data_IF_537326048296
#
_entry.id   IF_537326048296
#
_cell.length_a   1.000
_cell.length_b   1.000
_cell.length_c   1.000
_cell.angle_alpha   90.00
_cell.angle_beta   90.00
_cell.angle_gamma   90.00
#
_symmetry.space_group_name_H-M   'P 1'
#
loop_
_entity.id
_entity.type
_entity.pdbx_description
1 polymer ?
#
# COMPACT_ATOMS: atom_id res chain seq x y z
N UNK A 1 47.73 8.40 -28.24
CA UNK A 1 47.21 9.61 -27.73
C UNK A 1 45.99 10.10 -27.69
N UNK A 2 44.82 9.94 -27.19
CA UNK A 2 43.74 10.40 -26.86
C UNK A 2 43.29 10.83 -25.21
N UNK A 3 42.75 12.16 -24.96
CA UNK A 3 42.53 12.19 -23.84
C UNK A 3 40.96 11.96 -23.65
N UNK A 4 40.37 10.80 -23.05
CA UNK A 4 38.71 10.85 -22.85
C UNK A 4 38.79 10.89 -21.31
N UNK A 5 38.53 12.19 -20.64
CA UNK A 5 37.39 12.50 -20.25
C UNK A 5 36.96 11.79 -18.96
N UNK A 6 37.50 12.00 -17.89
CA UNK A 6 36.67 11.46 -16.70
C UNK A 6 35.88 12.38 -16.54
N UNK A 7 34.69 13.03 -16.58
CA UNK A 7 33.95 14.05 -15.96
C UNK A 7 32.68 13.31 -16.06
N UNK A 8 31.99 13.19 -14.50
CA UNK A 8 30.88 12.97 -14.35
C UNK A 8 30.48 11.84 -13.21
N UNK A 9 30.99 11.46 -11.95
CA UNK A 9 30.10 11.23 -11.07
C UNK A 9 30.79 11.96 -9.75
N UNK A 10 30.41 13.85 -10.14
CA UNK A 10 30.56 14.38 -8.85
C UNK A 10 30.04 15.04 -8.65
N UNK A 11 28.73 15.08 -9.05
CA UNK A 11 27.39 15.59 -8.86
C UNK A 11 26.69 15.61 -7.78
N UNK A 12 26.61 13.87 -7.53
CA UNK A 12 25.50 13.33 -6.20
C UNK A 12 26.55 13.42 -5.06
N UNK A 13 28.18 12.83 -5.48
CA UNK A 13 28.72 12.74 -4.20
C UNK A 13 29.49 14.29 -3.71
N UNK A 14 29.54 14.96 -4.62
CA UNK A 14 29.49 16.51 -4.40
C UNK A 14 28.83 17.36 -3.70
N UNK A 15 27.40 16.63 -3.54
CA UNK A 15 26.33 17.36 -2.35
C UNK A 15 26.39 16.85 -0.86
N UNK A 16 27.54 15.47 -1.39
CA UNK A 16 27.70 14.85 0.44
C UNK A 16 29.06 14.85 0.66
N UNK A 17 29.84 14.66 -0.02
CA UNK A 17 31.50 15.45 -0.11
C UNK A 17 31.89 16.59 0.39
N UNK A 18 30.59 17.85 0.41
CA UNK A 18 31.42 19.33 0.97
C UNK A 18 30.83 18.47 2.66
N UNK A 19 31.60 17.94 3.35
CA UNK A 19 31.80 18.01 5.31
C UNK A 19 31.56 19.08 5.71
N UNK A 20 31.04 20.14 5.53
CA UNK A 20 30.28 21.19 5.64
C UNK A 20 28.90 21.06 6.10
N UNK A 21 28.18 20.06 6.94
CA UNK A 21 27.22 20.63 7.01
C UNK A 21 26.33 21.80 7.01
N UNK A 22 25.31 22.15 6.00
CA UNK A 22 24.82 23.82 5.76
C UNK A 22 24.60 23.97 7.36
N UNK A 23 24.95 25.62 7.61
CA UNK A 23 24.85 25.28 8.89
C UNK A 23 23.69 26.15 9.21
N UNK A 24 22.64 25.21 9.25
CA UNK A 24 21.40 25.18 9.90
C UNK A 24 21.66 25.86 11.29
N UNK A 25 20.55 27.18 11.52
CA UNK A 25 19.97 27.65 12.62
C UNK A 25 20.41 26.91 13.67
N UNK A 26 20.98 26.38 14.94
CA UNK A 26 21.00 26.15 15.74
C UNK A 26 19.73 26.06 16.53
N UNK A 27 18.77 24.74 16.43
CA UNK A 27 17.23 24.77 17.28
C UNK A 27 16.73 24.43 15.70
N UNK A 28 17.60 24.20 14.34
CA UNK A 28 16.43 23.71 13.31
C UNK A 28 15.94 22.76 13.60
N UNK A 29 13.97 22.37 12.69
CA UNK A 29 14.06 20.75 13.06
C UNK A 29 12.96 20.33 11.85
N UNK A 30 13.14 19.00 11.42
CA UNK A 30 12.40 18.52 10.58
C UNK A 30 11.73 17.63 11.04
N UNK A 31 10.24 17.95 11.28
CA UNK A 31 9.50 16.49 11.39
C UNK A 31 8.79 15.79 10.46
N UNK A 32 8.45 14.79 10.75
CA UNK A 32 7.81 13.55 9.66
C UNK A 32 6.50 12.93 10.38
N UNK A 33 5.66 12.83 9.55
CA UNK A 33 4.34 12.06 10.27
C UNK A 33 4.06 11.04 9.36
N UNK A 34 4.51 9.72 9.90
CA UNK A 34 4.03 8.23 8.82
C UNK A 34 2.72 7.53 9.92
N UNK A 35 2.55 6.95 9.00
CA UNK A 35 1.24 5.93 9.91
C UNK A 35 2.09 5.10 10.59
N UNK A 36 1.74 4.47 11.90
CA UNK A 36 2.02 3.18 12.60
C UNK A 36 2.13 2.33 11.67
N UNK A 37 3.28 1.71 11.65
CA UNK A 37 3.71 0.57 10.23
C UNK A 37 2.89 -0.66 11.18
N UNK A 38 2.64 -1.65 10.17
CA UNK A 38 2.18 -2.90 10.38
C UNK A 38 3.31 -4.06 11.07
N UNK A 39 4.55 -3.30 10.72
CA UNK A 39 5.80 -4.46 11.16
C UNK A 39 6.58 -3.18 12.00
N UNK A 40 5.82 -3.08 13.70
CA UNK A 40 6.71 -2.36 14.78
C UNK A 40 8.06 -2.32 14.99
N UNK A 41 8.71 -2.98 14.05
CA UNK A 41 10.25 -2.83 14.12
C UNK A 41 10.65 -1.90 13.12
N UNK A 42 10.07 -1.67 12.38
CA UNK A 42 9.78 -0.62 11.22
C UNK A 42 9.67 0.34 11.77
N UNK A 43 8.78 0.87 12.43
CA UNK A 43 9.21 2.08 13.54
C UNK A 43 10.08 2.66 14.26
N UNK A 44 10.27 1.70 14.89
CA UNK A 44 11.44 1.27 16.05
C UNK A 44 12.91 1.35 15.35
N UNK A 45 12.80 1.14 13.84
CA UNK A 45 14.55 1.46 13.19
C UNK A 45 14.31 2.25 12.81
N UNK A 46 13.07 3.56 12.45
CA UNK A 46 13.03 4.96 11.99
C UNK A 46 13.71 5.81 13.26
N UNK A 47 13.17 5.03 14.40
CA UNK A 47 13.47 6.09 15.77
C UNK A 47 14.40 5.62 15.78
N UNK A 48 15.19 4.53 16.10
CA UNK A 48 16.52 4.47 15.89
C UNK A 48 17.64 5.33 15.04
N UNK A 49 17.37 5.76 14.02
CA UNK A 49 17.92 6.29 13.09
C UNK A 49 17.58 8.07 12.89
N UNK A 50 16.67 8.45 13.83
CA UNK A 50 17.03 9.64 13.72
C UNK A 50 17.72 10.57 14.34
N UNK A 51 18.39 9.92 15.45
CA UNK A 51 19.81 10.33 16.15
C UNK A 51 20.98 10.70 14.94
N UNK A 52 20.88 9.25 14.01
CA UNK A 52 21.40 9.41 13.22
C UNK A 52 21.35 10.62 12.28
N UNK A 53 20.10 10.49 11.46
CA UNK A 53 19.99 11.71 10.63
C UNK A 53 20.30 12.86 11.21
N UNK A 54 19.44 13.24 12.39
CA UNK A 54 19.90 14.62 13.35
C UNK A 54 20.99 15.28 12.84
N UNK A 55 22.29 14.43 13.74
CA UNK A 55 23.72 14.42 13.35
C UNK A 55 24.35 14.48 11.81
N UNK A 56 24.02 13.60 11.32
CA UNK A 56 24.37 13.82 9.78
C UNK A 56 23.63 15.82 9.01
N UNK A 57 22.13 15.84 9.78
CA UNK A 57 21.86 16.99 8.83
C UNK A 57 22.05 18.57 9.59
N UNK A 58 22.64 18.52 11.14
CA UNK A 58 22.97 19.18 11.74
C UNK A 58 21.48 19.89 12.09
N UNK A 59 20.63 19.34 12.69
CA UNK A 59 19.31 19.20 12.92
C UNK A 59 18.44 18.42 13.43
N UNK A 60 17.54 18.50 14.48
CA UNK A 60 16.84 17.91 15.02
C UNK A 60 15.72 16.86 13.93
N UNK A 61 15.79 15.30 13.77
CA UNK A 61 14.96 15.07 13.12
C UNK A 61 13.52 14.27 13.99
N UNK A 62 12.36 14.49 14.00
CA UNK A 62 11.74 13.74 14.40
C UNK A 62 10.44 12.93 13.64
N UNK A 63 10.65 11.74 14.05
CA UNK A 63 9.22 11.02 13.60
C UNK A 63 7.87 10.67 14.47
N UNK A 64 6.66 11.13 13.91
CA UNK A 64 5.77 11.09 14.71
C UNK A 64 4.86 9.98 13.66
N UNK A 65 4.18 8.50 14.49
CA UNK A 65 3.40 7.42 13.66
C UNK A 65 2.25 7.76 14.23
N UNK A 66 1.12 7.96 13.18
CA UNK A 66 -0.08 7.58 13.57
C UNK A 66 -1.00 6.56 13.24
N UNK A 67 -2.30 6.80 13.08
CA UNK A 67 -3.22 5.86 12.46
C UNK A 67 -3.48 6.11 10.87
N UNK A 68 -3.27 5.49 9.93
CA UNK A 68 -3.16 5.75 8.80
C UNK A 68 -4.54 6.64 7.94
N UNK A 69 -5.95 6.17 8.82
CA UNK A 69 -6.72 6.84 8.46
C UNK A 69 -6.20 8.49 9.13
N UNK A 70 -5.89 8.60 9.94
CA UNK A 70 -5.93 10.43 10.49
C UNK A 70 -4.48 10.86 9.59
N UNK A 71 -3.88 10.10 8.52
CA UNK A 71 -3.22 10.90 7.53
C UNK A 71 -3.94 11.97 6.49
N UNK A 72 -5.11 11.92 6.06
CA UNK A 72 -5.37 12.60 4.94
C UNK A 72 -5.60 13.62 6.10
N UNK A 73 -6.86 13.90 7.14
CA UNK A 73 -7.09 14.88 7.77
C UNK A 73 -6.31 15.63 8.29
N UNK A 74 -4.77 15.07 8.72
CA UNK A 74 -3.95 15.59 9.11
C UNK A 74 -2.83 16.52 7.92
N UNK A 75 -2.88 16.43 6.75
CA UNK A 75 -2.59 16.88 5.59
C UNK A 75 -3.89 17.83 5.15
N UNK A 76 -4.61 17.16 5.29
CA UNK A 76 -5.81 18.48 4.89
C UNK A 76 -5.77 19.82 6.11
N UNK A 77 -5.42 19.75 7.28
CA UNK A 77 -5.50 20.54 8.17
C UNK A 77 -4.00 21.54 8.46
N UNK A 78 -2.88 20.67 7.86
CA UNK A 78 -1.67 21.33 7.86
C UNK A 78 -1.60 22.37 6.34
N UNK A 79 -2.07 21.48 5.56
CA UNK A 79 -2.74 22.85 4.10
C UNK A 79 -3.36 23.97 3.89
N UNK A 80 -4.77 23.70 4.57
CA UNK A 80 -5.07 24.60 5.18
C UNK A 80 -4.95 25.55 6.25
N UNK A 81 -4.27 25.56 7.27
CA UNK A 81 -3.62 26.48 8.61
C UNK A 81 -2.21 27.04 8.19
N UNK A 82 -1.69 26.43 6.97
CA UNK A 82 -0.09 26.95 6.55
C UNK A 82 0.80 26.42 7.51
N UNK A 83 0.89 25.26 8.79
CA UNK A 83 1.51 24.64 10.09
C UNK A 83 1.45 23.30 10.05
N UNK A 84 2.07 22.38 10.25
CA UNK A 84 1.90 21.28 10.86
C UNK A 84 3.30 20.52 10.55
N UNK A 85 3.92 19.55 10.22
CA UNK A 85 4.59 18.71 9.89
C UNK A 85 5.58 18.79 8.88
N UNK A 86 6.92 19.13 8.08
CA UNK A 86 7.61 18.90 7.16
C UNK A 86 7.57 18.26 6.29
N UNK A 87 7.31 16.96 6.77
CA UNK A 87 7.08 15.27 4.97
C UNK A 87 5.75 14.81 6.06
N UNK A 88 5.12 14.25 5.28
CA UNK A 88 3.69 13.38 5.60
C UNK A 88 4.21 12.06 4.53
N UNK A 89 4.09 10.91 5.10
CA UNK A 89 3.94 9.85 4.41
C UNK A 89 2.70 9.87 3.64
N UNK A 90 2.43 9.84 2.21
CA UNK A 90 1.52 9.83 1.20
C UNK A 90 1.25 8.40 0.64
N UNK A 91 -0.20 7.85 0.54
CA UNK A 91 -0.63 6.49 0.03
C UNK A 91 -1.09 6.94 -1.30
N UNK A 92 -0.77 5.88 -1.97
CA UNK A 92 -1.75 5.59 -3.23
C UNK A 92 -1.26 7.26 -4.29
N UNK A 93 -2.00 7.65 -5.08
CA UNK A 93 -1.92 8.78 -5.82
C UNK A 93 -2.16 10.30 -4.90
N UNK A 94 -2.00 10.23 -3.46
CA UNK A 94 -2.26 11.11 -2.64
C UNK A 94 -1.68 12.28 -3.41
N UNK A 95 -0.30 12.39 -3.70
CA UNK A 95 0.14 13.25 -4.17
C UNK A 95 -0.67 14.35 -5.99
N UNK A 96 -1.17 13.88 -6.15
CA UNK A 96 -1.82 14.36 -7.27
C UNK A 96 -3.05 14.72 -6.79
N UNK A 97 -3.72 14.73 -5.54
CA UNK A 97 -5.04 15.58 -4.53
C UNK A 97 -4.29 16.60 -3.91
N UNK A 98 -3.50 16.50 -3.49
CA UNK A 98 -2.56 17.11 -2.79
C UNK A 98 -1.11 18.44 -3.29
N UNK A 99 -1.42 18.21 -4.77
CA UNK A 99 -0.44 19.04 -5.56
C UNK A 99 -0.26 20.33 -5.26
N UNK A 100 -0.91 20.94 -4.94
CA UNK A 100 -1.01 22.90 -4.45
C UNK A 100 0.03 22.94 -3.43
N UNK A 101 -0.03 22.34 -2.28
CA UNK A 101 0.48 21.99 -0.65
C UNK A 101 1.86 21.61 -0.82
N UNK A 102 2.20 20.87 -2.22
CA UNK A 102 3.55 20.37 -1.84
C UNK A 102 4.65 21.33 -2.60
N UNK A 103 6.26 20.50 -2.00
CA UNK A 103 6.85 20.87 -2.40
C UNK A 103 7.34 19.68 -4.20
N UNK A 104 8.29 20.51 -5.09
CA UNK A 104 8.81 20.13 -5.97
C UNK A 104 10.27 19.03 -5.48
N UNK A 105 9.95 17.86 -5.20
CA UNK A 105 10.95 17.34 -4.78
C UNK A 105 12.05 16.10 -6.26
N UNK A 106 11.89 16.62 -7.47
CA UNK A 106 12.44 15.92 -8.46
C UNK A 106 13.84 15.95 -8.11
N UNK A 107 14.34 16.70 -7.54
CA UNK A 107 15.82 16.42 -8.06
C UNK A 107 16.40 15.56 -6.96
N UNK A 108 15.66 15.23 -5.83
CA UNK A 108 15.64 14.23 -4.64
C UNK A 108 15.21 12.65 -5.87
N UNK A 109 14.12 13.04 -5.81
CA UNK A 109 13.47 11.95 -6.79
C UNK A 109 14.16 11.09 -7.61
N UNK A 110 14.93 11.86 -8.73
CA UNK A 110 15.43 11.68 -9.84
C UNK A 110 16.67 10.82 -9.35
N UNK A 111 17.59 11.49 -8.58
CA UNK A 111 18.78 11.15 -7.62
C UNK A 111 18.31 9.70 -6.87
N UNK A 112 17.69 9.24 -5.96
CA UNK A 112 17.20 8.45 -5.66
C UNK A 112 16.98 7.25 -6.83
N UNK A 113 16.18 7.60 -7.47
CA UNK A 113 15.69 7.22 -9.40
C UNK A 113 17.32 6.12 -9.94
N UNK A 114 17.90 7.33 -10.24
CA UNK A 114 19.04 7.02 -10.70
C UNK A 114 20.09 5.76 -9.94
N UNK A 115 20.39 6.37 -8.65
CA UNK A 115 21.26 5.26 -8.05
C UNK A 115 21.11 4.25 -7.43
N UNK A 116 19.43 3.79 -7.67
CA UNK A 116 18.76 2.68 -7.29
C UNK A 116 18.58 1.61 -8.30
N UNK A 117 18.35 2.03 -9.94
CA UNK A 117 18.07 1.20 -10.94
C UNK A 117 16.81 1.28 -11.54
N UNK A 118 16.07 2.86 -11.33
CA UNK A 118 14.48 3.43 -11.38
C UNK A 118 14.06 2.97 -10.40
N UNK A 119 12.71 3.87 -10.59
CA UNK A 119 11.41 3.34 -9.67
C UNK A 119 10.79 2.46 -10.61
N UNK A 120 9.46 1.74 -10.29
CA UNK A 120 7.97 1.20 -10.66
C UNK A 120 7.28 2.19 -11.83
N UNK A 121 6.96 2.33 -12.91
CA UNK A 121 6.07 3.19 -13.47
C UNK A 121 4.76 3.54 -12.67
N UNK A 122 4.37 2.56 -11.92
CA UNK A 122 3.22 2.93 -11.44
C UNK A 122 3.38 4.53 -10.22
N UNK A 123 4.99 4.51 -9.47
CA UNK A 123 5.10 5.63 -8.73
C UNK A 123 5.29 6.76 -9.91
N UNK A 124 5.49 6.71 -11.08
CA UNK A 124 5.48 8.12 -11.67
C UNK A 124 4.12 8.35 -12.07
N UNK A 125 2.70 7.41 -12.09
CA UNK A 125 1.34 7.89 -11.87
C UNK A 125 1.17 8.17 -10.47
N UNK A 126 1.97 7.97 -9.58
CA UNK A 126 1.54 7.80 -8.35
C UNK A 126 1.48 9.62 -7.64
N UNK A 127 3.05 10.09 -7.93
CA UNK A 127 3.85 10.50 -7.68
C UNK A 127 3.82 12.09 -8.61
N UNK A 128 3.98 11.69 -9.55
CA UNK A 128 4.01 12.99 -10.83
C UNK A 128 3.27 13.81 -10.88
N UNK A 129 3.30 15.25 -10.85
CA UNK A 129 2.20 16.05 -11.72
C UNK A 129 2.99 16.94 -12.22
N UNK A 130 2.29 17.20 -13.52
CA UNK A 130 2.87 18.01 -14.56
C UNK A 130 4.06 17.71 -14.62
N UNK A 131 4.54 16.36 -14.66
CA UNK A 131 6.06 15.92 -15.18
C UNK A 131 7.02 16.67 -13.81
N UNK A 132 6.58 16.90 -13.00
CA UNK A 132 7.36 16.94 -11.13
C UNK A 132 6.66 15.97 -10.47
N UNK A 133 8.66 15.35 -9.77
CA UNK A 133 8.09 14.83 -8.59
C UNK A 133 7.71 15.49 -7.12
N UNK A 134 6.18 15.00 -6.84
CA UNK A 134 5.75 16.05 -6.15
C UNK A 134 5.83 14.94 -4.37
N UNK A 135 5.88 13.73 -4.61
CA UNK A 135 6.30 13.01 -3.25
C UNK A 135 7.88 12.03 -3.74
N UNK A 136 8.52 11.63 -2.86
CA UNK A 136 9.81 10.80 -2.91
C UNK A 136 9.51 8.82 -2.77
N UNK A 137 8.92 8.32 -3.94
CA UNK A 137 9.21 7.01 -3.80
C UNK A 137 9.95 6.31 -2.87
N UNK A 138 8.79 5.54 -1.79
CA UNK A 138 10.00 5.23 -0.70
C UNK A 138 10.08 3.29 -0.93
N UNK A 139 8.37 3.09 -0.62
CA UNK A 139 7.87 1.98 -1.49
C UNK A 139 6.71 0.96 -1.96
N UNK A 140 6.17 0.35 -1.74
CA UNK A 140 5.07 -0.42 -1.89
C UNK A 140 4.48 -1.43 -1.09
N UNK A 141 3.48 -1.46 -1.03
CA UNK A 141 2.27 -3.04 -0.27
C UNK A 141 2.73 -4.29 -0.86
N UNK A 142 2.55 -5.47 -0.96
CA UNK A 142 2.54 -6.23 -1.45
C UNK A 142 1.46 -6.99 -0.96
N UNK A 143 0.17 -7.19 -1.75
CA UNK A 143 -1.08 -7.86 -1.51
C UNK A 143 -0.98 -9.54 -2.05
N UNK A 144 -1.49 -10.16 -0.90
CA UNK A 144 -1.46 -11.72 -1.53
C UNK A 144 -2.39 -12.64 -0.63
N UNK A 145 -3.81 -13.29 -0.58
CA UNK A 145 -4.18 -14.13 0.54
C UNK A 145 -3.43 -14.72 1.53
N UNK A 146 -3.45 -14.33 2.73
CA UNK A 146 -2.63 -15.63 3.47
C UNK A 146 -4.03 -16.47 4.18
N UNK A 147 -3.43 -17.54 3.97
CA UNK A 147 -4.21 -18.46 4.23
C UNK A 147 -3.91 -19.88 4.99
N UNK A 148 -4.71 -20.23 6.12
CA UNK A 148 -4.64 -21.53 6.63
C UNK A 148 -4.20 -22.57 5.87
N UNK A 149 -3.07 -23.55 5.76
CA UNK A 149 -3.06 -24.57 4.85
C UNK A 149 -3.46 -26.31 5.29
N UNK A 150 -3.67 -26.17 6.54
CA UNK A 150 -4.31 -27.02 7.04
C UNK A 150 -5.85 -27.29 7.21
N UNK A 151 -6.30 -26.39 7.53
CA UNK A 151 -7.69 -26.51 7.18
C UNK A 151 -8.30 -26.55 5.91
N UNK A 152 -7.26 -26.04 4.47
CA UNK A 152 -7.49 -26.05 3.41
C UNK A 152 -7.12 -27.67 2.84
N UNK A 153 -6.20 -28.06 3.56
CA UNK A 153 -6.38 -29.61 3.46
C UNK A 153 -7.33 -30.18 4.01
N UNK A 154 -7.86 -29.91 5.15
CA UNK A 154 -9.49 -30.41 5.59
C UNK A 154 -10.63 -30.75 4.87
N UNK A 155 -10.33 -29.92 3.30
CA UNK A 155 -11.43 -29.64 2.28
C UNK A 155 -10.89 -30.53 1.28
N UNK A 156 -9.74 -30.75 1.48
CA UNK A 156 -8.73 -31.90 0.14
C UNK A 156 -8.20 -30.78 -0.70
N UNK A 157 -7.97 -29.67 -0.15
CA UNK A 157 -6.70 -28.50 -1.06
C UNK A 157 -4.94 -28.49 -0.19
N UNK A 158 -4.43 -28.76 -1.28
CA UNK A 158 -3.01 -28.56 -0.85
C UNK A 158 -2.72 -26.79 -1.37
N UNK A 159 -3.29 -26.50 -2.10
CA UNK A 159 -3.21 -24.83 -2.98
C UNK A 159 -4.10 -24.37 -2.80
N UNK A 160 -3.75 -23.04 -2.98
CA UNK A 160 -4.84 -21.94 -2.55
C UNK A 160 -5.49 -21.96 -4.18
N UNK A 161 -7.06 -22.03 -3.88
CA UNK A 161 -7.79 -21.29 -5.30
C UNK A 161 -7.53 -20.35 -6.31
N UNK A 162 -7.59 -20.68 -7.35
CA UNK A 162 -7.00 -19.93 -8.71
C UNK A 162 -7.85 -19.22 -9.08
N UNK A 163 -9.15 -19.78 -8.87
CA UNK A 163 -10.09 -18.81 -9.37
C UNK A 163 -11.67 -18.12 -8.50
N UNK A 164 -12.24 -17.28 -8.77
CA UNK A 164 -13.01 -16.76 -7.66
C UNK A 164 -13.99 -17.84 -7.35
N UNK A 165 -14.75 -18.44 -8.53
CA UNK A 165 -15.87 -19.54 -8.06
C UNK A 165 -14.65 -20.57 -7.07
N UNK A 166 -13.82 -20.91 -7.43
CA UNK A 166 -13.52 -21.99 -6.84
C UNK A 166 -12.93 -21.53 -5.28
N UNK A 167 -12.66 -20.39 -5.14
CA UNK A 167 -12.28 -19.81 -3.67
C UNK A 167 -13.82 -19.70 -2.80
N UNK A 168 -15.00 -19.18 -4.00
CA UNK A 168 -15.93 -19.09 -2.81
C UNK A 168 -16.47 -20.50 -2.79
N UNK A 169 -16.25 -21.87 -3.47
CA UNK A 169 -16.65 -23.17 -3.16
C UNK A 169 -15.92 -23.68 -1.80
N UNK A 170 -14.15 -23.54 -1.95
CA UNK A 170 -13.71 -23.56 -1.17
C UNK A 170 -14.21 -23.24 0.42
N UNK A 171 -14.45 -21.55 0.44
CA UNK A 171 -14.83 -20.86 1.21
C UNK A 171 -16.45 -21.34 1.94
N UNK A 172 -17.32 -21.87 0.78
CA UNK A 172 -18.57 -22.45 1.60
C UNK A 172 -18.34 -23.61 2.73
N UNK A 173 -17.72 -24.18 2.17
CA UNK A 173 -16.91 -25.74 2.96
C UNK A 173 -16.15 -25.28 3.99
N UNK A 174 -15.63 -24.60 4.62
CA UNK A 174 -14.80 -24.09 5.19
C UNK A 174 -16.08 -23.30 5.97
N UNK A 175 -16.56 -22.26 5.97
CA UNK A 175 -17.78 -21.90 6.72
C UNK A 175 -18.57 -22.95 7.42
N UNK A 176 -19.04 -23.49 7.06
CA UNK A 176 -19.86 -24.84 6.93
C UNK A 176 -19.04 -25.32 8.35
N UNK A 177 -17.84 -25.49 8.30
CA UNK A 177 -16.45 -26.40 9.22
C UNK A 177 -17.09 -25.09 10.43
N UNK A 178 -17.30 -23.99 10.46
CA UNK A 178 -17.06 -22.66 11.27
C UNK A 178 -15.58 -21.97 11.36
N UNK A 179 -15.01 -22.24 10.01
CA UNK A 179 -14.03 -21.38 9.56
C UNK A 179 -13.95 -20.84 8.52
N UNK A 180 -14.87 -19.18 8.31
CA UNK A 180 -15.03 -18.73 7.30
C UNK A 180 -13.68 -17.87 6.56
N UNK A 181 -13.87 -17.31 5.34
CA UNK A 181 -13.09 -16.48 5.05
C UNK A 181 -13.23 -14.95 5.59
N UNK A 182 -12.24 -14.63 5.74
CA UNK A 182 -12.09 -13.04 6.23
C UNK A 182 -12.09 -11.99 5.77
N UNK A 183 -13.00 -11.07 5.44
CA UNK A 183 -12.59 -9.91 4.41
C UNK A 183 -12.87 -8.37 4.72
N UNK A 184 -12.25 -7.38 4.91
CA UNK A 184 -12.68 -6.23 5.34
C UNK A 184 -13.43 -5.61 3.79
N UNK A 185 -14.73 -4.97 4.59
CA UNK A 185 -15.28 -4.17 3.35
C UNK A 185 -15.56 -2.98 4.69
N UNK A 186 -14.98 -2.66 5.49
CA UNK A 186 -15.24 -1.20 6.27
C UNK A 186 -14.49 0.32 5.67
N UNK A 187 -14.53 1.02 6.71
CA UNK A 187 -14.09 2.32 5.56
C UNK A 187 -12.70 2.45 6.66
N UNK A 188 -11.93 2.01 5.78
CA UNK A 188 -9.87 2.15 6.18
C UNK A 188 -9.41 1.95 4.59
N UNK A 189 -7.99 2.79 4.81
CA UNK A 189 -7.06 3.09 3.58
C UNK A 189 -6.42 1.63 2.79
N UNK A 190 -6.14 0.38 3.53
CA UNK A 190 -5.50 -0.33 3.22
C UNK A 190 -6.86 -1.89 2.09
N UNK A 191 -6.79 -2.47 3.39
CA UNK A 191 -7.41 -3.83 2.58
C UNK A 191 -8.86 -4.05 1.92
N UNK A 192 -9.84 -2.85 2.38
CA UNK A 192 -11.02 -3.06 2.20
C UNK A 192 -11.08 -2.45 0.38
N UNK A 193 -10.66 -1.43 0.08
CA UNK A 193 -10.40 -0.96 -1.63
C UNK A 193 -8.92 -1.35 -2.29
N UNK A 194 -8.26 -2.20 -1.68
CA UNK A 194 -7.11 -3.13 -2.57
C UNK A 194 -8.24 -4.38 -2.42
N UNK A 195 -9.03 -5.03 -1.88
CA UNK A 195 -9.77 -6.06 -2.30
C UNK A 195 -10.88 -5.53 -3.69
N UNK A 196 -11.92 -4.55 -2.94
CA UNK A 196 -13.04 -4.11 -3.74
C UNK A 196 -12.30 -3.88 -5.18
N UNK A 197 -11.14 -2.92 -5.53
CA UNK A 197 -10.98 -2.70 -6.39
C UNK A 197 -9.99 -3.54 -7.55
N UNK A 198 -9.01 -4.65 -7.13
CA UNK A 198 -9.13 -5.78 -7.47
C UNK A 198 -9.87 -6.46 -7.45
N UNK A 199 -11.30 -6.78 -6.84
CA UNK A 199 -11.83 -8.03 -7.49
C UNK A 199 -12.68 -6.70 -8.65
N UNK A 200 -13.35 -5.84 -8.42
CA UNK A 200 -13.73 -5.20 -9.50
C UNK A 200 -13.01 -5.55 -11.01
N UNK A 201 -12.34 -5.01 -10.54
CA UNK A 201 -11.07 -4.98 -12.20
C UNK A 201 -11.07 -6.50 -12.81
N UNK A 202 -11.00 -7.47 -12.07
CA UNK A 202 -10.95 -9.27 -12.36
C UNK A 202 -12.12 -9.35 -13.27
N UNK A 203 -13.23 -9.16 -13.08
CA UNK A 203 -14.40 -8.96 -13.57
C UNK A 203 -14.83 -8.40 -14.76
N UNK A 204 -13.92 -7.32 -15.25
CA UNK A 204 -13.55 -6.02 -16.09
C UNK A 204 -14.54 -4.91 -15.97
N UNK A 205 -14.71 -4.62 -14.49
CA UNK A 205 -15.16 -3.65 -14.19
C UNK A 205 -14.07 -2.44 -14.07
N UNK A 206 -14.63 -1.07 -14.04
CA UNK A 206 -13.77 0.15 -14.08
C UNK A 206 -14.52 1.24 -13.96
N UNK A 207 -14.30 2.30 -12.67
CA UNK A 207 -14.29 3.49 -12.55
C UNK A 207 -15.23 4.05 -13.86
N UNK A 208 -14.04 4.74 -15.00
CA UNK A 208 -13.69 5.54 -15.88
C UNK A 208 -13.34 4.82 -17.09
N UNK A 209 -13.29 5.32 -18.51
CA UNK A 209 -12.79 5.01 -19.47
C UNK A 209 -11.05 4.94 -19.33
N UNK A 210 -10.53 5.04 -20.24
CA UNK A 210 -8.50 5.22 -20.58
C UNK A 210 -8.69 6.39 -21.04
N UNK A 211 -9.81 7.89 -20.68
CA UNK A 211 -9.50 8.72 -20.99
C UNK A 211 -9.24 9.90 -19.51
N UNK A 212 -9.88 9.05 -18.55
CA UNK A 212 -10.32 9.25 -17.17
C UNK A 212 -11.55 10.27 -16.99
N UNK A 213 -12.39 10.50 -18.10
CA UNK A 213 -13.18 11.56 -18.21
C UNK A 213 -14.74 11.41 -18.17
N UNK A 214 -14.97 9.82 -18.63
CA UNK A 214 -16.18 9.12 -18.44
C UNK A 214 -16.22 8.02 -17.60
N UNK A 215 -17.32 8.03 -16.89
CA UNK A 215 -17.53 7.10 -15.76
C UNK A 215 -18.35 5.43 -17.08
N UNK A 216 -17.55 4.83 -17.07
CA UNK A 216 -17.83 3.43 -16.80
C UNK A 216 -18.29 2.22 -16.43
N UNK A 217 -18.60 2.77 -15.09
CA UNK A 217 -18.84 1.34 -14.09
C UNK A 217 -19.81 0.64 -14.39
N UNK A 218 -21.41 1.81 -15.04
CA UNK A 218 -22.37 0.43 -15.42
C UNK A 218 -21.89 -0.04 -16.44
N UNK A 219 -21.78 -1.39 -16.46
CA UNK A 219 -20.91 -2.50 -17.00
C UNK A 219 -21.32 -4.01 -16.70
N UNK A 220 -21.91 -4.58 -17.67
CA UNK A 220 -21.90 -6.42 -17.25
C UNK A 220 -20.91 -6.71 -16.51
N UNK A 221 -19.92 -6.97 -16.72
CA UNK A 221 -18.75 -7.34 -15.41
C UNK A 221 -18.71 -6.60 -14.09
N UNK A 222 -19.15 -4.93 -14.10
CA UNK A 222 -19.77 -4.34 -13.20
C UNK A 222 -20.69 -5.66 -11.99
N UNK A 223 -21.94 -5.29 -12.93
CA UNK A 223 -23.01 -6.13 -12.54
C UNK A 223 -22.74 -7.62 -11.93
N UNK A 224 -22.02 -8.48 -12.55
CA UNK A 224 -21.55 -9.81 -12.23
C UNK A 224 -20.70 -9.71 -11.09
N UNK A 225 -19.88 -8.70 -10.99
CA UNK A 225 -18.88 -8.73 -9.58
C UNK A 225 -19.78 -8.80 -8.50
N UNK A 226 -20.97 -7.34 -8.55
CA UNK A 226 -21.83 -7.69 -7.20
C UNK A 226 -22.58 -8.29 -6.91
N UNK A 227 -22.95 -8.99 -8.20
CA UNK A 227 -23.71 -10.15 -7.83
C UNK A 227 -23.09 -11.21 -6.97
N UNK A 228 -21.96 -11.85 -7.53
CA UNK A 228 -20.79 -13.07 -7.46
C UNK A 228 -20.64 -12.31 -5.66
N UNK A 229 -19.85 -11.06 -5.33
CA UNK A 229 -19.50 -10.86 -4.29
C UNK A 229 -20.73 -11.21 -3.24
N UNK A 230 -22.07 -10.63 -3.43
CA UNK A 230 -22.87 -11.11 -2.14
C UNK A 230 -22.78 -12.28 -1.75
N UNK A 231 -22.93 -13.21 -2.88
CA UNK A 231 -22.82 -14.47 -3.20
C UNK A 231 -21.92 -14.85 -2.04
N UNK A 232 -20.95 -14.59 -3.05
CA UNK A 232 -19.44 -15.30 -1.56
C UNK A 232 -19.78 -14.68 -0.18
N UNK A 233 -19.98 -13.61 -0.24
CA UNK A 233 -19.93 -13.01 1.10
C UNK A 233 -20.61 -13.74 2.29
N UNK A 234 -22.34 -14.12 1.47
CA UNK A 234 -23.02 -15.11 2.19
C UNK A 234 -22.79 -16.41 2.26
N UNK A 235 -22.31 -17.07 1.20
CA UNK A 235 -21.56 -18.32 0.86
C UNK A 235 -20.24 -19.01 1.91
N UNK A 236 -19.79 -17.64 2.33
CA UNK A 236 -18.31 -18.32 2.24
C UNK A 236 -16.97 -17.17 3.25
N UNK A 237 -17.58 -15.66 3.25
CA UNK A 237 -17.24 -14.88 3.99
C UNK A 237 -17.56 -14.49 5.84
N UNK A 238 -16.78 -14.42 7.00
CA UNK A 238 -17.27 -13.77 7.81
C UNK A 238 -18.22 -12.43 7.94
N UNK A 239 -19.98 -12.27 8.53
CA UNK A 239 -20.12 -10.94 8.51
C UNK A 239 -19.38 -9.98 9.33
N UNK A 240 -19.04 -9.70 10.44
CA UNK A 240 -18.26 -8.83 10.69
C UNK A 240 -17.37 -8.46 9.45
N UNK A 241 -16.95 -8.75 8.44
CA UNK A 241 -16.03 -8.32 7.73
C UNK A 241 -16.43 -6.83 7.01
N UNK A 242 -17.88 -6.28 7.29
CA UNK A 242 -18.85 -5.23 7.00
C UNK A 242 -17.82 -4.23 7.35
N UNK A 243 -17.55 -4.24 8.94
CA UNK A 243 -16.89 -3.20 9.77
C UNK A 243 -15.62 -3.01 10.35
N UNK A 244 -14.78 -4.48 9.21
CA UNK A 244 -13.83 -4.27 9.58
C UNK A 244 -12.70 -3.32 8.83
N UNK A 245 -11.68 -2.57 9.90
CA UNK A 245 -10.33 -1.68 9.39
C UNK A 245 -9.45 -2.58 8.75
N UNK A 246 -8.24 -2.35 8.57
CA UNK A 246 -7.13 -2.61 7.98
C UNK A 246 -6.43 -3.57 9.33
N UNK A 247 -6.66 -3.69 10.23
CA UNK A 247 -6.20 -4.52 11.73
C UNK A 247 -6.66 -5.25 12.18
N UNK A 248 -8.39 -5.36 11.84
CA UNK A 248 -9.39 -6.69 12.05
C UNK A 248 -9.43 -7.90 11.83
N UNK A 249 -9.15 -8.24 10.28
CA UNK A 249 -8.72 -9.56 9.56
C UNK A 249 -7.39 -9.92 9.81
N UNK A 250 -6.38 -8.73 10.60
CA UNK A 250 -5.33 -9.80 10.87
C UNK A 250 -5.68 -10.23 12.41
N UNK A 251 -6.53 -9.54 13.38
CA UNK A 251 -6.61 -10.16 14.77
C UNK A 251 -7.34 -11.19 14.32
N UNK A 252 -8.41 -11.40 13.83
CA UNK A 252 -9.34 -12.37 13.51
C UNK A 252 -8.78 -13.77 12.64
N UNK A 253 -7.04 -13.67 12.20
CA UNK A 253 -6.63 -14.65 11.48
C UNK A 253 -5.83 -15.32 12.36
N UNK A 254 -5.29 -14.41 13.22
CA UNK A 254 -4.27 -14.85 14.85
C UNK A 254 -5.26 -15.43 15.77
N UNK A 255 -6.76 -15.19 15.93
CA UNK A 255 -7.40 -15.44 17.28
C UNK A 255 -7.96 -16.95 16.81
N UNK A 256 -7.69 -17.72 15.11
CA UNK A 256 -7.88 -18.84 14.16
C UNK A 256 -9.41 -18.60 13.91
N UNK A 257 -10.21 -17.20 13.67
CA UNK A 257 -11.35 -17.14 13.62
C UNK A 257 -11.96 -17.46 12.13
N UNK A 258 -11.08 -17.21 11.17
CA UNK A 258 -10.94 -17.03 9.79
C UNK A 258 -10.13 -17.82 8.73
N UNK A 259 -10.60 -18.81 8.18
CA UNK A 259 -9.12 -19.25 6.65
C UNK A 259 -8.25 -18.82 5.67
N UNK A 260 -8.82 -17.50 5.82
CA UNK A 260 -7.96 -16.85 4.29
C UNK A 260 -8.66 -15.59 4.54
N UNK A 261 -7.68 -14.55 4.21
CA UNK A 261 -7.92 -13.13 4.07
C UNK A 261 -6.67 -12.73 3.10
N UNK A 262 -7.41 -11.36 1.90
CA UNK A 262 -6.60 -10.87 1.33
C UNK A 262 -5.59 -9.80 2.21
N UNK A 263 -4.39 -9.86 1.78
CA UNK A 263 -3.49 -9.15 3.52
C UNK A 263 -1.88 -8.93 3.05
N UNK A 264 -1.52 -8.17 3.33
CA UNK A 264 0.57 -7.81 3.24
C UNK A 264 0.83 -9.12 3.83
N UNK A 265 2.20 -9.44 4.13
CA UNK A 265 2.96 -10.32 4.80
C UNK A 265 2.57 -10.21 6.18
N UNK A 266 2.73 -8.87 6.76
CA UNK A 266 2.41 -8.80 8.11
C UNK A 266 1.40 -10.14 9.35
N UNK A 267 0.66 -10.55 8.89
CA UNK A 267 -0.08 -11.62 9.05
C UNK A 267 1.23 -12.53 9.55
N UNK A 268 1.95 -13.18 8.56
CA UNK A 268 2.73 -13.93 8.85
C UNK A 268 4.13 -13.52 9.53
N UNK A 269 4.33 -12.73 9.32
CA UNK A 269 5.81 -11.63 9.97
C UNK A 269 5.27 -11.66 11.57
N UNK A 270 4.39 -11.24 11.59
CA UNK A 270 3.57 -10.66 13.20
C UNK A 270 3.29 -12.15 13.86
N UNK A 271 2.88 -13.23 13.38
CA UNK A 271 2.45 -14.11 13.66
C UNK A 271 4.16 -15.38 14.34
N UNK A 272 4.95 -15.27 13.23
CA UNK A 272 6.43 -15.73 13.28
C UNK A 272 7.05 -15.46 14.50
N UNK A 273 7.19 -13.96 14.73
CA UNK A 273 7.86 -13.14 15.89
C UNK A 273 7.24 -13.07 17.06
N UNK A 274 5.97 -13.24 17.25
CA UNK A 274 4.93 -13.62 18.52
C UNK A 274 5.24 -15.11 18.55
N UNK A 275 5.61 -15.64 18.22
CA UNK A 275 6.07 -17.41 17.87
C UNK A 275 4.96 -18.14 19.39
N UNK A 276 5.72 -17.66 20.28
CA UNK A 276 5.16 -18.16 21.79
C UNK A 276 3.97 -17.71 22.51
N UNK A 277 3.23 -16.30 21.93
CA UNK A 277 1.81 -16.45 21.93
C UNK A 277 0.76 -16.61 20.83
N UNK A 278 1.32 -16.43 19.86
CA UNK A 278 0.32 -16.67 18.64
C UNK A 278 0.28 -18.49 18.04
N UNK A 279 -0.57 -18.85 18.61
CA UNK A 279 -0.76 -20.16 18.04
C UNK A 279 -1.72 -20.82 17.52
N UNK A 280 -1.56 -22.05 16.85
CA UNK A 280 -2.96 -22.56 16.21
C UNK A 280 -3.74 -23.50 17.61
N UNK A 281 -4.96 -23.94 16.56
CA UNK A 281 -5.73 -24.95 18.15
C UNK A 281 -5.46 -26.03 18.64
N UNK A 282 -4.04 -26.60 18.05
CA UNK A 282 -3.23 -27.47 18.55
C UNK A 282 -1.82 -27.34 19.76
N UNK A 283 -2.12 -25.58 19.31
CA UNK A 283 -0.97 -24.87 20.49
C UNK A 283 0.41 -25.42 19.91
N UNK A 284 0.74 -25.15 18.43
CA UNK A 284 1.83 -25.13 17.88
C UNK A 284 2.02 -23.37 17.05
N UNK A 285 3.02 -23.27 16.66
CA UNK A 285 3.44 -21.97 16.65
C UNK A 285 2.23 -21.49 15.31
N UNK A 286 1.51 -20.84 14.95
CA UNK A 286 0.19 -20.25 14.18
C UNK A 286 1.31 -20.14 12.63
N UNK A 287 2.26 -19.66 12.54
CA UNK A 287 3.28 -19.39 11.45
C UNK A 287 2.89 -20.43 10.50
N UNK A 288 3.83 -21.50 11.38
CA UNK A 288 4.17 -22.89 10.40
C UNK A 288 2.80 -23.36 9.19
N UNK A 289 1.42 -22.83 9.97
CA UNK A 289 0.71 -23.04 9.17
C UNK A 289 0.21 -22.28 7.78
N UNK A 290 0.48 -20.82 7.95
CA UNK A 290 0.25 -19.96 7.18
C UNK A 290 1.01 -19.63 5.52
N UNK A 291 0.32 -19.70 4.62
CA UNK A 291 0.56 -19.78 3.61
C UNK A 291 -0.01 -18.57 2.58
N UNK A 292 1.01 -18.25 1.48
CA UNK A 292 0.40 -16.81 0.69
C UNK A 292 0.15 -17.18 -0.88
N UNK A 293 -1.05 -16.59 -1.08
CA UNK A 293 -1.06 -17.24 -2.48
C UNK A 293 -1.61 -15.26 -3.49
N UNK A 294 -0.53 -15.39 -4.49
CA UNK A 294 -0.81 -13.80 -4.92
C UNK A 294 -0.62 -14.02 -6.79
N UNK A 295 -1.73 -13.39 -7.47
CA UNK A 295 -2.31 -12.45 -6.99
C UNK A 295 -3.68 -13.02 -6.31
N UNK A 296 -4.77 -12.24 -6.07
CA UNK A 296 -5.76 -12.80 -5.86
C UNK A 296 -6.83 -13.65 -7.21
N UNK A 297 -7.56 -14.80 -6.82
CA UNK A 297 -7.73 -15.82 -7.75
C UNK A 297 -8.47 -14.59 -8.80
N UNK A 298 -8.57 -15.46 -9.88
CA UNK A 298 -8.98 -14.59 -11.07
C UNK A 298 -10.10 -15.04 -11.41
N UNK A 299 -10.81 -13.76 -11.77
CA UNK A 299 -12.32 -13.55 -12.02
C UNK A 299 -12.38 -13.68 -13.57
N UNK A 300 -13.66 -13.85 -14.24
CA UNK A 300 -14.11 -13.73 -15.65
C UNK A 300 -13.06 -12.82 -16.70
N UNK A 301 -12.52 -12.05 -16.02
CA UNK A 301 -11.32 -11.22 -17.03
C UNK A 301 -10.15 -10.85 -16.50
N UNK A 302 -9.77 -12.04 -15.58
CA UNK A 302 -8.59 -12.75 -15.49
C UNK A 302 -7.67 -11.85 -14.35
N UNK A 303 -6.34 -11.55 -13.58
CA UNK A 303 -6.28 -11.35 -12.35
C UNK A 303 -5.82 -9.92 -12.54
N UNK A 304 -5.97 -9.36 -11.03
CA UNK A 304 -6.01 -8.06 -11.16
C UNK A 304 -5.37 -7.80 -9.56
N UNK A 305 -4.72 -6.75 -9.33
CA UNK A 305 -3.76 -5.64 -8.08
C UNK A 305 -3.95 -4.83 -8.11
N UNK A 306 -4.66 -4.38 -7.10
CA UNK A 306 -4.37 -2.69 -6.31
C UNK A 306 -2.94 -2.31 -6.46
N UNK A 307 -2.07 -1.89 -6.92
CA UNK A 307 -0.58 -0.86 -6.79
C UNK A 307 -1.12 0.08 -5.10
N UNK A 308 -0.34 -0.64 -3.90
CA UNK A 308 -0.06 0.77 -2.80
C UNK A 308 0.92 1.05 -2.81
N UNK A 309 1.30 2.48 -3.37
CA UNK A 309 2.43 3.22 -3.02
C UNK A 309 2.44 3.88 -1.91
N UNK A 310 3.68 3.61 -1.25
CA UNK A 310 4.20 4.69 -0.08
C UNK A 310 5.33 5.87 -0.71
N UNK A 311 4.78 6.65 -0.18
CA UNK A 311 5.51 8.13 -0.36
C UNK A 311 6.19 9.22 0.45
N UNK A 312 6.82 9.88 0.30
CA UNK A 312 7.15 11.04 1.45
C UNK A 312 7.14 12.54 0.57
N UNK A 313 6.17 13.16 0.64
CA UNK A 313 6.25 14.70 0.11
C UNK A 313 6.32 15.60 1.10
N UNK A 314 7.03 16.81 0.91
CA UNK A 314 7.34 17.86 1.41
C UNK A 314 6.79 18.91 1.37
N UNK A 315 5.98 19.27 2.80
CA UNK A 315 5.04 20.46 2.37
C UNK A 315 5.16 21.98 2.24
N UNK A 316 4.84 22.63 1.39
CA UNK A 316 4.85 23.83 0.83
C UNK A 316 5.53 25.09 2.08
N UNK A 317 4.40 24.47 3.12
CA UNK A 317 4.33 25.21 4.37
C UNK A 317 5.37 25.08 5.10
N UNK A 318 6.43 23.98 4.60
CA UNK A 318 7.55 24.04 5.85
C UNK A 318 8.65 25.09 5.89
N UNK A 319 8.94 25.25 6.92
CA UNK A 319 9.93 26.31 7.25
C UNK A 319 11.29 26.14 6.29
N UNK A 320 11.72 24.75 6.83
CA UNK A 320 13.05 23.82 6.06
C UNK A 320 13.27 22.57 5.04
N UNK A 321 12.21 23.45 3.59
CA UNK A 321 12.25 22.62 2.64
C UNK A 321 13.66 21.85 2.48
N UNK A 322 14.65 22.78 2.34
CA UNK A 322 15.66 22.08 1.44
C UNK A 322 16.54 21.24 2.91
N UNK A 323 16.24 21.50 4.45
CA UNK A 323 16.52 20.36 5.16
C UNK A 323 15.61 19.07 4.83
N UNK A 324 14.62 18.88 5.05
CA UNK A 324 13.38 18.38 4.47
C UNK A 324 13.74 17.19 3.47
N UNK A 325 14.04 17.97 2.24
CA UNK A 325 14.81 17.14 0.95
C UNK A 325 15.84 16.25 1.25
N UNK A 326 16.94 16.91 2.15
CA UNK A 326 18.10 16.42 2.85
C UNK A 326 17.95 15.14 3.61
N UNK A 327 16.73 15.24 4.20
CA UNK A 327 16.52 13.94 4.82
C UNK A 327 15.70 12.95 4.42
N UNK A 328 15.26 13.38 3.06
CA UNK A 328 14.44 12.30 2.02
C UNK A 328 15.52 11.39 1.46
N UNK A 329 16.41 12.48 1.03
CA UNK A 329 18.10 12.19 0.56
C UNK A 329 18.54 11.15 1.43
N UNK A 330 19.00 11.20 2.89
CA UNK A 330 19.50 10.58 3.72
C UNK A 330 19.00 9.18 3.76
N UNK A 331 17.76 8.97 4.03
CA UNK A 331 16.79 8.03 4.48
C UNK A 331 17.05 7.07 2.96
N UNK A 332 17.15 7.68 1.87
CA UNK A 332 17.63 6.86 0.90
C UNK A 332 18.54 6.10 0.41
N UNK A 333 19.53 6.61 1.27
CA UNK A 333 20.60 6.10 0.99
C UNK A 333 21.02 4.68 1.35
N UNK A 334 22.05 3.99 0.39
CA UNK A 334 21.24 2.62 0.50
C UNK A 334 21.47 1.70 1.79
N UNK A 335 22.76 2.40 2.91
CA UNK A 335 22.64 1.93 4.12
C UNK A 335 21.74 2.26 5.19
N UNK A 336 20.81 3.13 4.82
CA UNK A 336 20.17 3.52 5.43
C UNK A 336 18.41 2.82 5.64
N UNK A 337 18.54 2.93 4.00
CA UNK A 337 17.17 2.66 3.77
C UNK A 337 17.37 1.09 3.83
N UNK A 338 18.73 0.65 3.26
CA UNK A 338 18.75 -1.04 3.38
C UNK A 338 18.31 -1.57 4.90
N UNK A 339 18.58 -1.40 6.38
CA UNK A 339 18.58 -1.36 7.16
C UNK A 339 16.61 -1.71 7.80
N UNK A 340 16.43 -0.46 7.38
CA UNK A 340 14.49 -0.42 7.59
C UNK A 340 14.02 -1.31 6.42
N UNK A 341 14.25 -1.61 5.55
CA UNK A 341 14.10 -2.67 4.43
C UNK A 341 13.81 -4.32 4.90
N UNK A 342 14.95 -4.43 5.60
CA UNK A 342 15.55 -5.92 5.89
C UNK A 342 14.29 -5.84 7.46
N UNK A 343 14.41 -4.99 7.79
CA UNK A 343 13.14 -5.58 8.78
C UNK A 343 11.87 -5.63 8.61
N UNK A 344 11.79 -4.97 7.25
CA UNK A 344 10.43 -5.06 7.25
C UNK A 344 9.89 -7.02 6.35
N UNK A 345 10.75 -7.56 6.00
CA UNK A 345 11.54 -8.81 5.60
C UNK A 345 9.71 -9.18 4.75
N UNK A 346 9.98 -8.30 3.48
CA UNK A 346 8.97 -8.46 2.38
C UNK A 346 7.51 -7.82 2.65
N UNK A 347 6.94 -7.33 3.98
CA UNK A 347 5.64 -6.45 4.12
C UNK A 347 6.03 -5.25 3.48
N UNK A 348 7.11 -4.24 2.80
CA UNK A 348 6.93 -3.13 2.26
C UNK A 348 8.18 -3.96 1.53
N UNK A 349 7.97 -3.78 -0.16
CA UNK A 349 8.71 -4.00 -1.06
C UNK A 349 9.52 -2.65 -1.74
N UNK A 350 10.56 -2.55 -1.98
CA UNK A 350 11.33 -1.06 -2.33
C UNK A 350 10.43 -0.86 -3.33
N UNK A 351 10.37 0.90 -3.75
CA UNK A 351 9.91 1.58 -4.72
C UNK A 351 11.13 1.55 -5.96
N UNK A 352 12.50 1.20 -5.85
CA UNK A 352 13.47 0.78 -6.72
C UNK A 352 13.52 -0.17 -7.17
N UNK A 353 13.97 -0.90 -8.73
CA UNK A 353 14.31 -2.09 -9.16
C UNK A 353 15.29 -3.09 -8.67
N UNK A 354 16.34 -1.99 -7.77
CA UNK A 354 17.69 -2.93 -7.28
C UNK A 354 17.25 -3.84 -6.12
N UNK A 355 15.60 -3.32 -5.18
CA UNK A 355 15.26 -4.18 -4.03
C UNK A 355 14.46 -4.99 -4.49
N UNK A 356 14.21 -5.59 -5.52
CA UNK A 356 14.41 -6.76 -6.02
C UNK A 356 15.04 -8.12 -6.00
N UNK A 357 16.60 -7.37 -6.26
CA UNK A 357 17.67 -8.32 -5.95
C UNK A 357 18.42 -8.29 -4.39
N UNK A 358 17.75 -7.28 -3.87
CA UNK A 358 18.52 -7.57 -2.45
C UNK A 358 18.45 -9.28 -1.23
N UNK A 359 19.65 -9.10 -1.14
CA UNK A 359 19.84 -10.59 -0.52
C UNK A 359 18.87 -10.57 0.49
N UNK A 360 18.39 -10.05 0.96
CA UNK A 360 17.19 -10.46 2.27
C UNK A 360 16.19 -11.67 1.30
N UNK A 361 15.92 -11.37 0.06
CA UNK A 361 14.97 -11.95 -0.23
C UNK A 361 15.63 -13.55 -0.30
N UNK A 362 16.88 -14.01 -0.84
CA UNK A 362 17.16 -15.32 -0.24
C UNK A 362 17.05 -15.95 0.97
N UNK A 363 16.90 -15.42 1.90
CA UNK A 363 17.22 -15.19 3.99
C UNK A 363 15.71 -15.08 4.08
N UNK A 364 14.50 -14.99 3.49
CA UNK A 364 13.47 -14.72 4.07
C UNK A 364 12.60 -16.24 3.45
N UNK A 365 11.96 -16.93 4.65
CA UNK A 365 11.01 -17.73 4.08
C UNK A 365 10.10 -18.01 3.10
N UNK A 366 10.17 -19.35 2.43
CA UNK A 366 9.24 -19.80 1.26
C UNK A 366 8.10 -18.72 1.47
N UNK A 367 6.69 -18.64 2.21
CA UNK A 367 5.74 -17.84 2.20
C UNK A 367 5.59 -16.24 1.85
N UNK A 368 6.87 -15.87 2.54
CA UNK A 368 6.67 -14.02 1.72
C UNK A 368 7.79 -14.45 0.32
N UNK A 369 8.34 -15.06 -0.17
CA UNK A 369 8.99 -14.73 -1.39
C UNK A 369 8.15 -14.23 -2.95
N UNK A 370 6.43 -14.40 -2.81
CA UNK A 370 5.48 -13.93 -3.34
C UNK A 370 5.19 -12.76 -3.36
N UNK A 371 6.05 -12.01 -2.43
CA UNK A 371 6.19 -10.63 -2.44
C UNK A 371 6.97 -9.47 -3.01
N UNK A 372 8.15 -11.15 -3.27
CA UNK A 372 9.08 -10.07 -4.04
C UNK A 372 8.96 -8.87 -5.41
N UNK A 373 8.44 -9.48 -6.05
CA UNK A 373 7.61 -8.56 -7.33
C UNK A 373 6.59 -8.50 -7.12
N UNK A 374 5.90 -7.83 -5.98
CA UNK A 374 4.68 -7.25 -5.44
C UNK A 374 4.34 -5.77 -6.41
N UNK A 375 5.34 -5.52 -6.62
CA UNK A 375 5.37 -4.08 -7.74
C UNK A 375 5.29 -4.14 -8.85
N UNK A 376 5.30 -5.42 -9.69
CA UNK A 376 4.79 -5.96 -11.04
C UNK A 376 3.63 -6.53 -11.34
N UNK A 377 2.76 -5.96 -12.54
CA UNK A 377 1.55 -6.25 -12.79
C UNK A 377 0.35 -5.82 -11.76
N UNK A 378 0.81 -5.02 -11.48
CA UNK A 378 -0.49 -3.78 -10.55
C UNK A 378 -0.84 -2.60 -11.59
N UNK A 379 -2.76 -2.44 -10.68
CA UNK A 379 -2.75 -1.36 -11.77
C UNK A 379 -3.02 0.18 -10.56
N UNK A 380 -3.27 1.02 -11.14
CA UNK A 380 -3.32 2.44 -9.99
C UNK A 380 -4.76 2.92 -10.18
N UNK A 381 -5.18 3.20 -8.96
CA UNK A 381 -6.62 4.58 -9.12
C UNK A 381 -6.88 4.99 -9.79
N UNK A 382 -8.19 5.15 -10.62
CA UNK A 382 -8.54 5.69 -11.47
C UNK A 382 -8.52 4.77 -12.77
N UNK A 383 -8.03 3.40 -12.90
CA UNK A 383 -8.10 2.45 -13.80
C UNK A 383 -9.03 2.41 -14.65
N UNK A 384 -9.56 2.66 -15.50
CA UNK A 384 -8.67 1.82 -17.05
C UNK A 384 -8.02 3.58 -17.53
N UNK A 385 -8.67 4.74 -16.61
CA UNK A 385 -7.88 6.11 -16.59
C UNK A 385 -6.52 6.44 -15.95
N UNK A 386 -6.27 7.70 -16.17
CA UNK A 386 -4.99 7.96 -15.26
C UNK A 386 -5.68 8.26 -13.63
N UNK A 387 -4.46 7.78 -12.98
CA UNK A 387 -4.28 8.38 -11.41
C UNK A 387 -4.32 9.45 -11.40
N UNK A 388 -5.53 10.70 -11.49
CA UNK A 388 -5.57 11.96 -11.05
C UNK A 388 -6.34 12.03 -9.70
N UNK A 389 -6.29 13.28 -9.27
CA UNK A 389 -6.76 13.55 -7.77
C UNK A 389 -8.22 13.39 -8.24
N UNK A 390 -9.31 13.41 -9.12
CA UNK A 390 -10.57 13.14 -9.33
C UNK A 390 -10.41 11.06 -8.51
N UNK A 391 -9.41 10.36 -9.06
CA UNK A 391 -9.78 8.89 -9.01
C UNK A 391 -8.76 8.78 -7.24
N UNK A 392 -8.30 9.77 -6.82
CA UNK A 392 -8.08 10.12 -5.12
C UNK A 392 -9.28 9.87 -4.55
N UNK A 393 -10.30 11.22 -4.49
CA UNK A 393 -11.11 11.61 -4.31
C UNK A 393 -12.23 10.38 -4.20
N UNK A 394 -12.23 9.57 -5.59
CA UNK A 394 -13.28 8.63 -5.55
C UNK A 394 -12.88 7.52 -4.15
N UNK A 395 -11.70 7.60 -4.58
CA UNK A 395 -11.42 5.88 -3.24
C UNK A 395 -10.81 6.52 -2.01
N UNK A 396 -11.06 7.86 -1.55
CA UNK A 396 -11.41 8.57 0.19
C UNK A 396 -12.45 8.55 0.04
N UNK A 397 -13.77 8.61 -0.66
CA UNK A 397 -14.95 8.40 -0.17
C UNK A 397 -15.62 6.95 0.09
N UNK A 398 -15.13 6.55 -0.74
CA UNK A 398 -15.18 4.43 -0.24
C UNK A 398 -15.95 3.85 -1.48
N UNK A 399 -16.14 4.93 -2.31
CA UNK A 399 -17.60 4.84 -3.78
C UNK A 399 -17.80 3.34 -4.01
N UNK A 400 -16.31 2.44 -4.52
CA UNK A 400 -16.32 1.05 -4.75
C UNK A 400 -16.48 0.42 -3.83
N UNK A 401 -16.10 0.98 -2.57
CA UNK A 401 -15.80 -0.44 -1.32
C UNK A 401 -17.94 -0.33 -0.86
N UNK A 402 -18.05 1.05 -0.57
CA UNK A 402 -19.36 1.36 -0.27
C UNK A 402 -20.65 0.60 -0.89
N UNK A 403 -20.21 0.23 -2.75
CA UNK A 403 -21.10 -0.51 -3.67
C UNK A 403 -21.68 -1.63 -3.35
N UNK A 404 -19.88 -2.59 -3.01
CA UNK A 404 -19.93 -3.89 -2.83
C UNK A 404 -20.79 -4.00 -1.26
N UNK A 405 -20.32 -3.05 -0.08
CA UNK A 405 -20.87 -3.08 0.83
C UNK A 405 -22.23 -2.99 1.35
N UNK A 406 -23.22 -2.23 0.43
CA UNK A 406 -24.23 -1.89 0.44
C UNK A 406 -25.56 -2.85 -0.28
N UNK A 407 -24.91 -3.76 -1.31
CA UNK A 407 -25.18 -5.04 -1.93
C UNK A 407 -24.76 -6.50 -1.18
N UNK A 408 -24.08 -6.14 -0.43
CA UNK A 408 -23.66 -7.36 0.58
C UNK A 408 -25.13 -7.10 1.62
N UNK A 409 -25.06 -5.80 2.38
CA UNK A 409 -26.10 -5.79 3.28
C UNK A 409 -27.95 -5.96 2.74
N UNK A 410 -27.81 -6.17 1.34
CA UNK A 410 -29.17 -6.21 0.93
C UNK A 410 -29.74 -5.30 0.03
N UNK A 411 -29.35 -3.96 -0.33
CA UNK A 411 -29.28 -3.73 -1.92
C UNK A 411 -29.06 -4.49 -3.14
N UNK A 412 -30.17 -4.20 -3.85
CA UNK A 412 -29.98 -4.69 -5.17
C UNK A 412 -29.16 -4.50 -6.12
N UNK A 413 -28.46 -5.52 -7.06
CA UNK A 413 -27.13 -5.05 -7.14
C UNK A 413 -26.99 -3.26 -8.24
N UNK A 414 -27.89 -3.54 -9.26
CA UNK A 414 -28.60 -2.63 -9.76
C UNK A 414 -28.50 -1.95 -9.18
N UNK A 415 -29.23 -1.37 -8.10
CA UNK A 415 -29.27 0.01 -7.27
C UNK A 415 -27.93 0.49 -6.70
N UNK A 416 -27.46 -0.47 -6.02
CA UNK A 416 -26.00 -0.35 -5.50
C UNK A 416 -24.76 0.32 -6.89
N UNK A 417 -24.99 -0.29 -7.55
CA UNK A 417 -24.81 0.07 -9.09
C UNK A 417 -24.61 1.52 -9.07
N UNK A 418 -25.86 1.81 -9.58
CA UNK A 418 -26.54 3.40 -9.93
C UNK A 418 -26.09 3.92 -9.04
N UNK A 419 -26.17 3.92 -7.61
CA UNK A 419 -25.91 4.85 -6.43
C UNK A 419 -24.51 5.27 -6.72
N UNK A 420 -23.15 4.09 -7.02
CA UNK A 420 -21.82 4.23 -7.41
C UNK A 420 -21.77 4.93 -8.69
N UNK A 421 -22.56 4.85 -9.49
CA UNK A 421 -22.27 5.62 -10.75
C UNK A 421 -22.80 7.05 -10.86
N UNK A 422 -23.64 7.37 -9.89
CA UNK A 422 -24.21 9.06 -9.65
C UNK A 422 -22.83 9.25 -9.14
N UNK A 423 -22.39 8.57 -7.51
CA UNK A 423 -21.60 9.56 -7.08
C UNK A 423 -19.97 9.69 -7.71
N UNK A 424 -19.62 8.64 -8.57
CA UNK A 424 -18.91 8.89 -9.56
C UNK A 424 -18.61 10.19 -10.62
N UNK A 425 -20.19 10.48 -11.04
CA UNK A 425 -20.25 11.16 -12.12
C UNK A 425 -20.14 12.46 -11.13
N UNK A 426 -20.80 12.66 -9.98
CA UNK A 426 -20.11 13.77 -9.29
C UNK A 426 -18.54 14.35 -9.47
N UNK A 427 -18.18 13.60 -9.11
CA UNK A 427 -16.27 13.67 -9.08
C UNK A 427 -16.01 14.00 -10.55
N UNK A 428 -16.18 13.04 -11.17
CA UNK A 428 -15.43 12.86 -12.83
C UNK A 428 -16.49 13.94 -14.14
N UNK A 429 -17.47 13.83 -13.59
CA UNK A 429 -17.93 14.67 -14.85
C UNK A 429 -18.54 15.80 -14.34
N UNK A 430 -19.04 16.20 -13.35
CA UNK A 430 -19.20 17.55 -12.41
C UNK A 430 -18.02 18.62 -12.81
#
# INVERSE_FOLDING_TARGET
>A
MERRTFITLTGVAGILAAHRAPAFAQGSKVHVVRWVDFIPEADVELKRQAPEASKALGAEVQFEFINANDLQPRITAGIQSGSGADIFQMLYNWPQLYANGLVDVSDVAEAVSRAQGGFYDAFDAAAKVGGRWLAVPHSTGGNAVAWRRSWHAEIGLTEFPKTMDAWREAGRKLKAKGKPVGQALGHSFGDPPTFAYAFLWSYGGAETDPSGKRVVLNSKGTVESVKFLTAFWKDACDEGGLAWDDTNNNRAFHAGEISATLNGASIYIVAKRKKDTIKDEKGEPLWQDIEHAAPLPAGPAGEAALYVPFQHAVMKYSKNPKLAKGLLTWMHQKENYGKWFEVNEGYSVGAAKAWEEHPMWAKIDKPLQVFRRAARKTRMLGYQGPATAKATESYSKYIIVDMYAKAVQGMKAEDALKWAEGELKKIYEG
#
